data_IF_885257873867
#
_entry.id   IF_885257873867
#
_cell.length_a   1.000
_cell.length_b   1.000
_cell.length_c   1.000
_cell.angle_alpha   90.00
_cell.angle_beta   90.00
_cell.angle_gamma   90.00
#
_symmetry.space_group_name_H-M   'P 1'
#
loop_
_entity.id
_entity.type
_entity.pdbx_description
1 polymer ?
#
# COMPACT_ATOMS: atom_id res chain seq x y z
N UNK A 1 27.62 -17.22 -2.71
CA UNK A 1 27.48 -16.54 -4.14
C UNK A 1 27.93 -15.84 -4.34
N UNK A 2 28.87 -14.98 -4.95
CA UNK A 2 29.53 -14.20 -4.92
C UNK A 2 28.89 -13.19 -6.52
N UNK A 3 28.80 -11.95 -6.45
CA UNK A 3 28.04 -11.06 -7.31
C UNK A 3 28.56 -11.60 -8.74
N UNK A 4 30.06 -11.54 -8.82
CA UNK A 4 30.40 -11.90 -10.07
C UNK A 4 30.35 -13.36 -10.58
N UNK A 5 30.45 -14.30 -9.25
CA UNK A 5 29.77 -15.86 -10.13
C UNK A 5 28.14 -15.71 -10.55
N UNK A 6 27.37 -14.67 -10.11
CA UNK A 6 26.14 -15.18 -10.52
C UNK A 6 25.71 -14.00 -11.75
N UNK A 7 26.68 -13.21 -11.93
CA UNK A 7 26.76 -12.48 -13.11
C UNK A 7 27.40 -13.18 -14.63
N UNK A 8 28.24 -14.19 -14.05
CA UNK A 8 28.68 -15.08 -15.13
C UNK A 8 27.80 -15.96 -15.52
N UNK A 9 26.65 -16.72 -14.34
CA UNK A 9 25.83 -17.58 -14.49
C UNK A 9 24.58 -17.28 -14.96
N UNK A 10 24.65 -16.28 -14.96
CA UNK A 10 23.02 -15.12 -15.67
C UNK A 10 23.88 -15.28 -17.24
N UNK A 11 24.86 -14.45 -17.49
CA UNK A 11 25.13 -14.51 -18.68
C UNK A 11 25.45 -15.53 -19.50
N UNK A 12 25.51 -16.43 -19.17
CA UNK A 12 25.84 -17.81 -19.46
C UNK A 12 24.25 -18.70 -19.90
N UNK A 13 23.25 -18.41 -19.02
CA UNK A 13 21.83 -18.64 -19.58
C UNK A 13 20.99 -17.64 -20.45
N UNK A 14 21.48 -16.52 -20.23
CA UNK A 14 21.35 -15.74 -21.25
C UNK A 14 21.36 -15.96 -22.66
N UNK A 15 22.75 -15.90 -22.96
CA UNK A 15 23.22 -17.13 -24.37
C UNK A 15 22.38 -17.80 -24.88
N UNK A 16 21.75 -18.36 -24.24
CA UNK A 16 21.51 -19.98 -24.71
C UNK A 16 19.84 -19.77 -24.25
N UNK A 17 19.25 -18.56 -25.02
CA UNK A 17 17.58 -18.24 -24.89
C UNK A 17 17.65 -18.03 -26.28
N UNK A 18 16.26 -18.10 -26.85
CA UNK A 18 15.94 -17.98 -28.17
C UNK A 18 15.61 -16.06 -27.90
N UNK A 19 15.43 -15.33 -29.16
CA UNK A 19 14.84 -13.78 -29.01
C UNK A 19 13.16 -14.08 -28.67
N UNK A 20 12.54 -14.95 -28.82
CA UNK A 20 11.26 -14.91 -28.03
C UNK A 20 11.35 -15.14 -26.48
N UNK A 21 11.79 -16.13 -26.19
CA UNK A 21 11.88 -15.75 -24.71
C UNK A 21 13.02 -14.74 -23.99
N UNK A 22 13.62 -13.85 -24.58
CA UNK A 22 14.18 -12.86 -24.37
C UNK A 22 13.44 -11.66 -24.58
N UNK A 23 12.62 -11.63 -25.28
CA UNK A 23 11.63 -10.66 -25.41
C UNK A 23 10.14 -11.30 -24.73
N UNK A 24 10.19 -12.31 -24.12
CA UNK A 24 9.20 -12.93 -22.82
C UNK A 24 10.16 -12.16 -21.19
N UNK A 25 11.34 -12.19 -21.26
CA UNK A 25 11.87 -11.93 -20.15
C UNK A 25 11.86 -10.07 -19.92
N UNK A 26 12.28 -9.74 -21.20
CA UNK A 26 12.16 -8.20 -21.18
C UNK A 26 10.32 -7.84 -20.81
N UNK A 27 9.28 -8.21 -21.00
CA UNK A 27 7.84 -7.62 -20.89
C UNK A 27 8.04 -7.85 -19.24
N UNK A 28 8.48 -9.06 -18.87
CA UNK A 28 8.49 -9.56 -17.77
C UNK A 28 9.19 -8.49 -16.74
N UNK A 29 10.11 -7.95 -17.25
CA UNK A 29 11.42 -7.04 -16.56
C UNK A 29 10.52 -5.61 -16.33
N UNK A 30 9.93 -5.45 -17.66
CA UNK A 30 9.09 -4.10 -17.56
C UNK A 30 8.36 -4.10 -16.63
N UNK A 31 7.05 -5.56 -16.35
CA UNK A 31 5.94 -5.25 -15.68
C UNK A 31 6.65 -4.99 -14.01
N UNK A 32 7.77 -6.16 -13.83
CA UNK A 32 8.37 -5.80 -12.57
C UNK A 32 8.66 -4.62 -12.23
N UNK A 33 9.21 -3.65 -12.98
CA UNK A 33 10.08 -2.41 -12.79
C UNK A 33 8.62 -1.20 -12.60
N UNK A 34 7.80 -1.28 -13.39
CA UNK A 34 6.59 -0.89 -12.91
C UNK A 34 5.55 -0.91 -11.68
N UNK A 35 5.94 -2.55 -11.38
CA UNK A 35 5.24 -2.72 -9.76
C UNK A 35 6.44 -2.34 -8.89
N UNK A 36 7.38 -2.32 -9.12
CA UNK A 36 8.58 -1.75 -8.30
C UNK A 36 8.86 -0.36 -8.66
N UNK A 37 8.17 0.72 -8.50
CA UNK A 37 8.49 2.12 -8.52
C UNK A 37 9.65 2.06 -7.25
N UNK A 38 10.52 1.62 -7.19
CA UNK A 38 11.66 1.97 -6.04
C UNK A 38 11.17 3.96 -5.94
N UNK A 39 10.56 3.78 -4.74
CA UNK A 39 10.21 5.28 -4.48
C UNK A 39 11.82 5.86 -3.64
N UNK A 40 12.16 7.02 -4.05
CA UNK A 40 13.22 7.54 -3.39
C UNK A 40 13.01 7.38 -1.73
N UNK A 41 14.54 7.40 -1.28
CA UNK A 41 13.88 7.71 0.75
C UNK A 41 13.58 8.94 0.66
N UNK A 42 13.15 9.77 -0.19
CA UNK A 42 12.82 11.31 0.42
C UNK A 42 11.39 10.96 -0.24
N UNK A 43 10.72 10.34 -1.38
CA UNK A 43 9.27 10.23 -0.99
C UNK A 43 8.59 9.38 -0.18
N UNK A 44 9.66 8.44 0.01
CA UNK A 44 9.02 7.41 1.15
C UNK A 44 8.53 8.27 2.38
N UNK A 45 10.39 9.07 3.10
CA UNK A 45 10.06 9.76 3.88
C UNK A 45 8.77 11.10 3.81
N UNK A 46 8.74 11.49 2.53
CA UNK A 46 7.37 12.46 2.77
C UNK A 46 5.85 11.85 2.59
N UNK A 47 5.94 10.48 1.86
CA UNK A 47 4.73 9.38 2.68
C UNK A 47 4.01 9.33 4.09
N UNK A 48 5.32 9.46 4.95
CA UNK A 48 5.26 9.16 6.23
C UNK A 48 5.46 10.20 6.68
N UNK A 49 5.79 11.33 6.84
CA UNK A 49 5.60 12.72 7.22
C UNK A 49 3.66 12.62 7.02
N UNK A 50 3.10 12.86 5.63
CA UNK A 50 2.18 13.31 5.37
C UNK A 50 1.25 12.11 6.33
N UNK A 51 1.21 10.91 6.46
CA UNK A 51 0.57 9.59 7.55
C UNK A 51 1.15 10.34 8.80
N UNK A 52 1.85 10.66 9.67
CA UNK A 52 2.18 11.26 10.74
C UNK A 52 1.20 12.30 10.88
N UNK A 53 0.97 13.34 10.20
CA UNK A 53 0.41 14.40 10.27
C UNK A 53 -0.75 14.30 10.43
N UNK A 54 -1.34 13.42 9.41
CA UNK A 54 -2.66 13.09 9.72
C UNK A 54 -3.34 12.50 10.29
N UNK A 55 -2.43 11.27 10.75
CA UNK A 55 -2.62 10.64 12.13
C UNK A 55 -2.63 11.39 13.55
N UNK A 56 -1.76 12.45 13.59
CA UNK A 56 -1.23 13.37 15.02
C UNK A 56 -2.65 14.61 15.21
N UNK A 57 -3.39 14.63 13.53
CA UNK A 57 -4.30 15.94 13.82
C UNK A 57 -5.69 15.39 13.80
N UNK A 58 -5.76 14.20 13.92
CA UNK A 58 -7.20 13.32 14.23
C UNK A 58 -8.16 13.95 12.96
N UNK A 59 -7.22 13.92 11.68
CA UNK A 59 -7.75 14.22 10.40
C UNK A 59 -8.82 13.29 9.90
N UNK A 60 -10.12 13.56 10.02
CA UNK A 60 -11.08 13.23 8.68
C UNK A 60 -10.18 14.02 7.79
N UNK A 61 -9.48 13.04 6.80
CA UNK A 61 -9.10 13.45 5.57
C UNK A 61 -9.15 15.03 4.96
N UNK A 62 -8.26 15.63 4.92
CA UNK A 62 -8.47 16.89 4.61
C UNK A 62 -9.08 16.71 2.77
N UNK A 63 -10.13 16.81 2.29
CA UNK A 63 -10.62 16.74 1.17
C UNK A 63 -9.46 17.37 -0.33
N UNK A 64 -9.39 18.76 0.41
CA UNK A 64 -8.40 19.05 -0.79
C UNK A 64 -6.87 17.88 -1.25
N UNK A 65 -6.70 17.18 0.08
CA UNK A 65 -5.29 16.43 -0.30
C UNK A 65 -5.38 14.72 0.46
N UNK A 66 -6.60 14.01 -0.33
CA UNK A 66 -6.73 12.88 -0.02
C UNK A 66 -5.52 11.89 0.18
N UNK A 67 -5.39 10.81 0.89
CA UNK A 67 -4.43 9.93 0.35
C UNK A 67 -5.36 9.31 -0.20
N UNK A 68 -4.46 8.91 -1.57
CA UNK A 68 -5.07 7.69 -2.78
C UNK A 68 -4.61 6.59 -2.47
N UNK A 69 -5.47 5.78 -3.09
CA UNK A 69 -5.13 4.31 -2.55
C UNK A 69 -3.69 3.71 -2.99
N UNK A 70 -3.39 4.03 -3.92
CA UNK A 70 -1.69 3.87 -4.02
C UNK A 70 -0.92 4.47 -3.07
N UNK A 71 -0.79 5.81 -2.24
CA UNK A 71 -0.13 6.06 -1.21
C UNK A 71 -0.36 4.87 -0.21
N UNK A 72 -1.77 4.79 -0.34
CA UNK A 72 -1.90 4.37 1.23
C UNK A 72 -1.28 2.76 1.25
N UNK A 73 -1.27 2.09 -0.21
CA UNK A 73 -0.69 0.86 -0.28
C UNK A 73 0.91 1.02 0.17
N UNK A 74 1.36 1.85 -0.22
CA UNK A 74 3.06 2.49 -0.11
C UNK A 74 3.10 2.48 1.76
N UNK A 75 2.72 3.26 2.07
CA UNK A 75 2.71 3.58 3.49
C UNK A 75 2.47 2.49 4.22
N UNK A 76 1.19 1.56 3.84
CA UNK A 76 1.72 -0.05 4.55
C UNK A 76 2.79 -1.03 4.31
N UNK A 77 3.05 -1.20 3.19
CA UNK A 77 4.59 -1.70 3.01
C UNK A 77 5.73 -0.88 4.05
N UNK A 78 5.59 0.35 3.49
CA UNK A 78 6.41 0.87 4.46
C UNK A 78 6.91 0.93 6.38
N UNK A 79 5.47 0.86 6.87
CA UNK A 79 5.26 0.66 8.14
C UNK A 79 5.73 -0.95 8.24
N UNK A 80 5.10 -2.12 7.36
CA UNK A 80 5.06 -3.31 7.63
C UNK A 80 6.55 -3.82 7.66
N UNK A 81 7.49 -2.97 6.76
CA UNK A 81 9.18 -3.00 6.89
C UNK A 81 9.57 -2.49 8.41
N UNK A 82 9.13 -1.38 9.07
CA UNK A 82 9.61 -0.94 9.73
C UNK A 82 9.12 -1.50 11.43
N UNK A 83 8.53 -2.76 11.12
CA UNK A 83 7.43 -3.20 12.22
C UNK A 83 6.65 -2.05 13.35
N UNK A 84 6.00 -1.09 12.70
CA UNK A 84 5.11 -0.19 12.97
C UNK A 84 3.71 -0.35 12.73
N UNK A 85 2.85 -0.87 14.34
CA UNK A 85 1.40 -1.23 13.73
C UNK A 85 0.76 -0.06 13.08
N UNK A 86 -0.22 -0.18 12.60
CA UNK A 86 -0.78 1.09 11.82
C UNK A 86 -1.37 1.62 13.18
N UNK A 87 -1.82 2.38 13.73
CA UNK A 87 -2.70 3.02 14.74
C UNK A 87 -4.13 2.93 13.97
N UNK A 88 -4.43 1.70 14.34
CA UNK A 88 -6.28 2.07 14.23
C UNK A 88 -6.53 2.90 15.33
N UNK A 89 -7.13 3.86 14.51
CA UNK A 89 -7.90 5.37 14.97
C UNK A 89 -8.99 4.15 15.59
N UNK A 90 -9.26 4.09 16.83
CA UNK A 90 -10.19 4.08 18.09
C UNK A 90 -10.90 5.11 17.15
N UNK A 91 -12.31 5.11 16.57
CA UNK A 91 -13.17 5.54 16.36
C UNK A 91 -13.41 7.05 17.47
N UNK A 92 -12.57 8.01 17.69
CA UNK A 92 -13.10 9.30 18.89
C UNK A 92 -14.73 9.33 18.61
N UNK A 93 -15.67 8.84 18.78
CA UNK A 93 -17.03 8.62 18.76
C UNK A 93 -17.24 7.58 20.21
N UNK A 94 -17.96 8.07 20.72
CA UNK A 94 -18.75 7.01 21.77
C UNK A 94 -19.86 6.63 20.86
N UNK A 95 -19.79 5.39 20.57
CA UNK A 95 -20.77 4.64 20.10
C UNK A 95 -22.02 4.34 20.69
N UNK A 96 -22.78 5.42 21.10
CA UNK A 96 -24.08 5.47 21.73
C UNK A 96 -25.04 4.47 21.22
N UNK A 97 -25.14 3.20 21.21
CA UNK A 97 -26.24 2.93 21.24
C UNK A 97 -27.60 2.90 21.61
N UNK A 98 -28.57 3.76 20.81
CA UNK A 98 -29.73 4.66 21.68
C UNK A 98 -30.50 3.05 21.80
N UNK A 99 -31.00 3.11 23.03
CA UNK A 99 -31.57 1.62 24.04
C UNK A 99 -32.74 1.31 23.17
N UNK A 100 -33.05 2.40 22.46
CA UNK A 100 -34.36 2.04 21.14
C UNK A 100 -33.95 0.96 20.03
N UNK A 101 -32.55 0.93 19.85
CA UNK A 101 -31.91 0.23 18.47
C UNK A 101 -32.64 -1.13 18.33
N UNK A 102 -32.87 -1.97 19.78
CA UNK A 102 -33.75 -3.28 19.64
C UNK A 102 -35.29 -3.20 19.78
N UNK A 103 -35.82 -2.05 19.38
CA UNK A 103 -37.26 -2.13 19.75
C UNK A 103 -37.62 -2.07 18.35
N UNK A 104 -38.84 -3.43 18.27
CA UNK A 104 -39.51 -3.61 17.12
C UNK A 104 -40.05 -2.23 16.25
N UNK A 105 -39.54 -2.43 14.61
CA UNK A 105 -40.15 -1.80 14.25
C UNK A 105 -41.17 -0.72 13.96
N UNK A 106 -41.86 0.05 14.07
CA UNK A 106 -43.44 0.90 14.14
C UNK A 106 -43.69 -0.54 12.85
N UNK A 107 -45.14 -0.65 13.38
CA UNK A 107 -46.20 -1.40 12.42
C UNK A 107 -46.48 -0.46 11.28
N UNK A 108 -46.24 1.16 11.37
CA UNK A 108 -46.90 2.11 9.43
C UNK A 108 -45.63 1.67 8.64
N UNK A 109 -44.91 0.67 8.83
CA UNK A 109 -43.68 1.29 7.92
C UNK A 109 -44.57 -0.40 6.88
N UNK A 110 -45.26 -0.90 7.10
CA UNK A 110 -45.69 -1.81 5.77
C UNK A 110 -47.06 -1.34 5.38
N UNK A 111 -46.61 -0.86 4.34
CA UNK A 111 -47.75 -0.08 3.02
C UNK A 111 -47.47 -1.03 2.36
#
# INVERSE_FOLDING_TARGET
>A
MNTIELRNNLTQKLTLLSDEQLKLISQLIEQFDLSQTVLTEETQKELISKWEYLVNNNQEIDESKPLSNDEIQIICQILNKENKTRPLGLAKGDFSIDESFNDPLPDDIVD
#
